data_IF_388451215590
#
_entry.id   IF_388451215590
#
_cell.length_a   1.000
_cell.length_b   1.000
_cell.length_c   1.000
_cell.angle_alpha   90.00
_cell.angle_beta   90.00
_cell.angle_gamma   90.00
#
_symmetry.space_group_name_H-M   'P 1'
#
loop_
_entity.id
_entity.type
_entity.pdbx_description
1 polymer ?
#
# COMPACT_ATOMS: atom_id res chain seq x y z
N UNK A 1 -51.39 2.53 30.18
CA UNK A 1 -50.22 2.30 29.96
C UNK A 1 -49.05 1.76 28.83
N UNK A 2 -49.62 0.39 28.64
CA UNK A 2 -48.97 -0.49 27.62
C UNK A 2 -48.68 0.05 26.46
N UNK A 3 -49.67 0.60 25.84
CA UNK A 3 -49.56 1.16 24.06
C UNK A 3 -48.58 2.00 23.83
N UNK A 4 -48.55 3.11 24.86
CA UNK A 4 -47.43 3.96 25.18
C UNK A 4 -46.06 3.71 25.17
N UNK A 5 -45.89 2.96 25.54
CA UNK A 5 -44.65 2.33 26.00
C UNK A 5 -44.29 1.11 24.85
N UNK A 6 -44.76 0.69 23.90
CA UNK A 6 -44.85 -0.08 22.39
C UNK A 6 -44.45 0.91 21.44
N UNK A 7 -45.27 2.07 21.81
CA UNK A 7 -45.30 2.84 20.50
C UNK A 7 -43.42 3.59 21.02
N UNK A 8 -43.29 3.81 21.87
CA UNK A 8 -41.65 4.36 22.24
C UNK A 8 -40.35 3.75 22.07
N UNK A 9 -41.15 2.51 21.89
CA UNK A 9 -40.05 1.33 21.95
C UNK A 9 -39.73 0.92 19.90
N UNK A 10 -41.18 1.25 19.55
CA UNK A 10 -40.62 1.22 18.21
C UNK A 10 -39.88 2.55 17.16
N UNK A 11 -40.23 3.63 18.27
CA UNK A 11 -39.26 5.04 17.66
C UNK A 11 -37.75 4.50 17.68
N UNK A 12 -37.44 3.82 19.09
CA UNK A 12 -35.73 3.67 19.84
C UNK A 12 -35.53 2.58 18.57
N UNK A 13 -35.89 1.64 18.30
CA UNK A 13 -35.63 0.32 17.27
C UNK A 13 -35.47 1.20 15.65
N UNK A 14 -36.62 1.71 15.78
CA UNK A 14 -35.98 2.76 14.11
C UNK A 14 -34.82 3.74 14.18
N UNK A 15 -34.05 4.23 15.32
CA UNK A 15 -33.21 5.02 15.63
C UNK A 15 -32.44 4.19 15.69
N UNK A 16 -32.01 2.99 16.16
CA UNK A 16 -31.34 1.91 16.23
C UNK A 16 -31.05 1.14 14.95
N UNK A 17 -31.96 1.27 14.08
CA UNK A 17 -31.57 0.69 12.57
C UNK A 17 -31.19 2.07 11.56
N UNK A 18 -31.65 3.12 11.58
CA UNK A 18 -31.01 4.39 11.25
C UNK A 18 -29.36 4.50 11.67
N UNK A 19 -28.85 4.10 12.74
CA UNK A 19 -27.71 4.50 12.91
C UNK A 19 -26.66 3.19 12.86
N UNK A 20 -27.38 2.26 12.89
CA UNK A 20 -26.88 0.98 12.37
C UNK A 20 -26.62 1.11 10.91
N UNK A 21 -27.62 1.16 9.91
CA UNK A 21 -27.61 1.34 8.37
C UNK A 21 -26.30 2.95 8.11
N UNK A 22 -26.39 3.82 8.52
CA UNK A 22 -25.25 5.16 8.85
C UNK A 22 -23.90 4.40 9.09
N UNK A 23 -23.95 3.72 9.75
CA UNK A 23 -22.67 3.45 10.19
C UNK A 23 -22.15 2.37 9.20
N UNK A 24 -22.59 1.08 9.03
CA UNK A 24 -22.26 0.27 7.50
C UNK A 24 -22.18 1.44 6.57
N UNK A 25 -22.98 2.17 6.13
CA UNK A 25 -22.91 3.26 5.00
C UNK A 25 -21.25 3.78 5.17
N UNK A 26 -21.20 4.72 6.02
CA UNK A 26 -19.74 5.14 6.34
C UNK A 26 -18.67 4.27 6.33
N UNK A 27 -18.67 2.86 6.99
CA UNK A 27 -17.63 2.66 6.78
C UNK A 27 -17.10 1.69 5.15
N UNK A 28 -17.96 1.33 4.67
CA UNK A 28 -18.66 1.05 3.03
C UNK A 28 -17.57 2.43 2.12
N UNK A 29 -18.50 3.60 2.43
CA UNK A 29 -17.86 4.91 2.03
C UNK A 29 -16.07 4.63 2.01
N UNK A 30 -15.93 5.13 3.31
CA UNK A 30 -14.36 4.70 3.59
C UNK A 30 -13.55 3.78 3.19
N UNK A 31 -13.78 2.31 3.04
CA UNK A 31 -13.01 1.40 2.43
C UNK A 31 -13.07 1.71 0.81
N UNK A 32 -14.22 2.22 0.28
CA UNK A 32 -14.36 2.84 -1.31
C UNK A 32 -13.14 3.71 -1.47
N UNK A 33 -13.38 4.68 -1.08
CA UNK A 33 -12.33 5.86 -0.83
C UNK A 33 -10.97 5.15 -0.67
N UNK A 34 -10.61 4.91 0.37
CA UNK A 34 -9.10 3.81 0.45
C UNK A 34 -8.92 3.00 -0.67
N UNK A 35 -9.73 2.55 -1.14
CA UNK A 35 -9.22 1.71 -2.45
C UNK A 35 -9.12 2.32 -3.96
N UNK A 36 -9.97 3.44 -3.72
CA UNK A 36 -9.80 4.49 -4.45
C UNK A 36 -8.44 5.04 -4.43
N UNK A 37 -7.94 5.22 -3.23
CA UNK A 37 -6.36 6.15 -3.27
C UNK A 37 -5.27 4.97 -3.40
N UNK A 38 -5.38 3.83 -2.90
CA UNK A 38 -4.79 2.26 -3.78
C UNK A 38 -4.74 2.24 -5.09
N UNK A 39 -3.66 2.96 -5.88
CA UNK A 39 -3.56 2.73 -7.30
C UNK A 39 -3.25 1.33 -7.15
N UNK A 40 -3.77 0.02 -7.04
CA UNK A 40 -3.46 -1.09 -7.49
C UNK A 40 -3.56 -0.69 -9.14
N UNK A 41 -2.15 -1.30 -9.52
CA UNK A 41 -2.14 -0.98 -10.67
C UNK A 41 -2.83 -1.41 -12.03
N UNK A 42 -3.81 -0.77 -12.10
CA UNK A 42 -4.42 -0.82 -13.39
C UNK A 42 -3.64 -0.92 -14.86
N UNK A 43 -3.75 -1.12 -15.76
CA UNK A 43 -2.53 -1.26 -16.67
C UNK A 43 -2.32 0.21 -17.34
N UNK A 44 -2.42 1.25 -16.77
CA UNK A 44 -2.17 2.26 -17.57
C UNK A 44 -0.89 3.36 -16.78
N UNK A 45 0.00 2.52 -16.76
CA UNK A 45 1.31 3.38 -16.43
C UNK A 45 1.49 4.21 -17.37
N UNK A 46 0.91 5.24 -17.97
CA UNK A 46 1.94 6.13 -18.79
C UNK A 46 2.89 6.28 -18.48
N UNK A 47 4.19 5.83 -18.82
CA UNK A 47 5.39 6.25 -18.66
C UNK A 47 5.39 7.39 -19.72
N UNK A 48 6.40 8.63 -19.29
CA UNK A 48 6.98 9.57 -19.98
C UNK A 48 7.40 9.35 -21.17
N UNK A 49 6.37 9.66 -22.74
CA UNK A 49 6.57 9.00 -23.84
C UNK A 49 8.37 9.20 -24.28
N UNK A 50 9.00 8.06 -24.68
CA UNK A 50 9.84 8.19 -25.48
C UNK A 50 9.14 7.21 -26.83
N UNK A 51 8.80 7.83 -27.90
CA UNK A 51 8.52 7.00 -28.73
C UNK A 51 9.24 6.11 -28.82
N UNK A 52 8.73 4.83 -29.21
CA UNK A 52 9.24 3.17 -29.71
C UNK A 52 8.48 2.43 -29.04
N UNK A 53 7.84 1.97 -29.99
CA UNK A 53 7.59 0.21 -29.74
C UNK A 53 6.00 -0.30 -28.99
N UNK A 54 4.60 -0.29 -29.60
CA UNK A 54 3.65 -1.20 -29.09
C UNK A 54 4.06 -2.25 -27.76
N UNK A 55 3.61 -1.37 -26.86
CA UNK A 55 3.26 -2.31 -25.14
C UNK A 55 2.22 -2.96 -25.88
N UNK A 56 2.90 -4.64 -25.43
CA UNK A 56 1.98 -5.30 -25.38
C UNK A 56 1.62 -5.77 -24.16
N UNK A 57 0.14 -5.59 -24.18
CA UNK A 57 -0.58 -5.78 -22.87
C UNK A 57 0.29 -6.85 -22.02
N UNK A 58 1.00 -6.86 -20.04
CA UNK A 58 1.23 -7.27 -19.78
C UNK A 58 0.25 -8.15 -18.74
N UNK A 59 0.31 -9.55 -19.35
CA UNK A 59 -0.98 -10.07 -18.64
C UNK A 59 -0.22 -10.42 -17.36
N UNK A 60 -0.81 -10.33 -16.16
CA UNK A 60 -0.61 -10.30 -15.08
C UNK A 60 -0.90 -11.62 -14.69
N UNK A 61 -0.14 -12.61 -14.06
CA UNK A 61 -0.14 -13.85 -13.81
C UNK A 61 -1.71 -14.15 -12.31
N UNK A 62 -2.05 -14.31 -12.76
CA UNK A 62 -3.46 -14.55 -11.96
C UNK A 62 -3.00 -15.44 -11.48
N UNK A 63 -2.31 -15.04 -9.77
CA UNK A 63 -2.20 -16.23 -8.51
C UNK A 63 -3.17 -17.12 -8.40
N UNK A 64 -3.41 -18.49 -8.39
CA UNK A 64 -4.08 -19.72 -7.95
C UNK A 64 -4.42 -20.15 -7.34
N UNK A 65 -3.41 -19.49 -6.00
CA UNK A 65 -4.02 -19.67 -4.36
C UNK A 65 -3.16 -20.65 -3.84
N UNK A 66 -2.23 -21.34 -4.58
CA UNK A 66 -0.90 -22.66 -4.54
C UNK A 66 0.06 -22.57 -3.70
N UNK A 67 0.69 -21.47 -4.83
CA UNK A 67 2.01 -20.82 -4.85
C UNK A 67 2.23 -20.16 -3.46
N UNK A 68 3.37 -20.08 -2.90
CA UNK A 68 3.99 -18.36 -2.39
C UNK A 68 3.62 -17.40 -3.03
N UNK A 69 3.15 -16.29 -2.84
CA UNK A 69 3.15 -14.99 -3.42
C UNK A 69 4.19 -14.23 -2.58
N UNK A 70 4.86 -13.29 -3.66
CA UNK A 70 5.42 -12.58 -2.94
C UNK A 70 5.66 -10.43 -3.41
N UNK A 71 5.05 -10.19 -2.29
CA UNK A 71 4.85 -8.92 -2.70
C UNK A 71 5.87 -7.34 -2.48
N UNK A 72 6.71 -6.49 -3.23
CA UNK A 72 7.28 -5.66 -2.55
C UNK A 72 6.24 -4.42 -2.27
N UNK A 73 6.48 -4.01 -0.92
CA UNK A 73 5.95 -3.19 -0.75
C UNK A 73 7.11 -1.79 -0.27
N UNK A 74 6.38 -0.92 -0.73
CA UNK A 74 7.27 0.31 -1.27
C UNK A 74 6.52 1.31 -0.67
N UNK A 75 7.54 2.78 0.42
CA UNK A 75 7.14 3.55 0.80
C UNK A 75 8.02 4.61 0.02
N UNK A 76 6.84 5.69 -0.23
CA UNK A 76 8.02 6.89 -1.41
C UNK A 76 7.37 8.19 -0.84
N UNK A 77 8.64 9.13 -1.01
CA UNK A 77 8.23 10.07 -0.74
C UNK A 77 8.30 11.66 -1.47
N UNK A 78 7.02 10.86 -2.38
CA UNK A 78 6.61 12.02 -3.69
C UNK A 78 5.82 12.78 -2.90
N UNK A 79 6.48 13.96 -2.56
CA UNK A 79 5.45 15.58 -2.33
C UNK A 79 4.86 16.28 -3.59
N UNK A 80 5.28 15.67 -4.81
CA UNK A 80 5.55 16.18 -5.93
C UNK A 80 4.49 15.46 -7.11
N UNK A 81 3.66 15.34 -7.83
CA UNK A 81 3.35 13.97 -8.94
C UNK A 81 3.99 13.73 -10.36
N UNK A 82 5.13 15.04 -10.05
CA UNK A 82 5.67 15.11 -11.07
C UNK A 82 7.33 14.70 -10.72
N UNK A 83 7.27 14.27 -9.69
CA UNK A 83 9.06 13.89 -9.22
C UNK A 83 9.21 12.04 -9.28
N UNK A 84 9.99 11.75 -9.65
CA UNK A 84 10.34 10.41 -9.59
C UNK A 84 11.36 10.43 -8.30
N UNK A 85 10.45 9.90 -7.27
CA UNK A 85 10.93 10.25 -5.61
C UNK A 85 11.61 9.01 -5.20
N UNK A 86 12.44 8.96 -4.33
CA UNK A 86 13.18 7.90 -3.78
C UNK A 86 12.32 6.52 -3.09
N UNK A 87 12.56 5.51 -3.02
CA UNK A 87 11.91 4.71 -2.06
C UNK A 87 12.51 4.49 -0.60
N UNK A 88 11.99 4.88 0.50
CA UNK A 88 12.53 5.12 1.91
C UNK A 88 12.65 3.98 2.41
N UNK A 89 11.28 3.65 2.54
CA UNK A 89 10.72 2.29 2.45
C UNK A 89 11.04 1.24 1.99
N UNK A 90 11.66 -0.50 2.04
CA UNK A 90 11.36 -1.37 1.38
C UNK A 90 11.01 -2.40 2.54
N UNK A 91 9.77 -3.41 2.00
CA UNK A 91 9.76 -4.53 2.86
C UNK A 91 9.01 -5.55 1.46
N UNK A 92 9.42 -6.58 1.64
CA UNK A 92 8.84 -7.90 0.86
C UNK A 92 7.79 -8.57 1.81
N UNK A 93 6.68 -8.73 1.44
CA UNK A 93 5.53 -9.84 2.28
C UNK A 93 5.66 -11.06 1.31
N UNK A 94 5.57 -12.18 2.07
CA UNK A 94 5.32 -13.73 1.21
C UNK A 94 4.53 -14.29 2.44
N UNK A 95 3.05 -14.55 1.22
CA UNK A 95 1.88 -14.96 1.82
C UNK A 95 1.90 -16.44 1.09
N UNK A 96 2.19 -17.81 2.11
CA UNK A 96 2.04 -19.20 1.81
C UNK A 96 0.99 -19.35 1.84
N UNK A 97 0.05 -19.99 1.08
CA UNK A 97 -0.76 -20.54 1.34
C UNK A 97 -1.01 -22.04 1.97
N UNK A 98 -0.04 -22.59 1.59
CA UNK A 98 0.08 -24.34 1.79
C UNK A 98 0.69 -24.25 3.84
N UNK A 99 1.10 -23.07 3.87
CA UNK A 99 1.97 -23.12 5.85
C UNK A 99 0.83 -22.22 6.18
N UNK A 100 0.14 -21.27 5.32
CA UNK A 100 -0.81 -20.85 6.24
C UNK A 100 -0.27 -19.21 6.71
N UNK A 101 0.83 -19.18 6.07
CA UNK A 101 1.75 -18.35 7.19
C UNK A 101 2.48 -16.64 6.21
N UNK A 102 2.05 -15.80 6.88
CA UNK A 102 2.59 -14.39 5.79
C UNK A 102 4.04 -14.18 6.87
N UNK A 103 4.74 -13.75 6.28
CA UNK A 103 6.32 -13.01 6.65
C UNK A 103 6.14 -11.71 5.63
N UNK A 104 6.78 -10.73 6.89
CA UNK A 104 7.29 -9.84 5.74
C UNK A 104 8.62 -9.38 6.69
N UNK A 105 9.70 -9.23 5.35
CA UNK A 105 10.93 -9.04 5.18
C UNK A 105 11.03 -7.38 4.86
N UNK A 106 11.77 -6.79 6.05
CA UNK A 106 12.22 -5.19 5.62
C UNK A 106 13.78 -5.34 4.90
N UNK A 107 13.93 -4.64 3.82
CA UNK A 107 15.26 -3.97 3.09
C UNK A 107 15.65 -3.11 3.40
N UNK A 108 17.35 -3.08 3.72
CA UNK A 108 17.54 -1.64 3.99
C UNK A 108 17.70 -0.66 2.28
N UNK A 109 17.16 0.59 2.46
CA UNK A 109 17.03 1.36 1.58
C UNK A 109 18.45 1.71 1.07
N UNK A 110 19.56 1.69 1.83
CA UNK A 110 21.06 1.95 1.79
C UNK A 110 21.55 0.61 0.77
N UNK A 111 21.38 -0.64 1.12
CA UNK A 111 21.96 -1.62 0.39
C UNK A 111 22.29 -1.88 -0.75
N UNK A 112 23.53 -1.79 -0.88
CA UNK A 112 24.64 -1.21 -2.33
C UNK A 112 24.39 -2.94 -2.99
N UNK A 113 23.66 -2.75 -4.67
CA UNK A 113 23.61 -3.72 -5.31
C UNK A 113 23.72 -3.43 -6.94
N UNK A 114 23.56 -4.12 -7.31
CA UNK A 114 23.59 -4.26 -8.87
C UNK A 114 22.22 -3.95 -9.16
N UNK A 115 21.96 -2.95 -10.21
CA UNK A 115 20.73 -2.21 -10.60
C UNK A 115 20.99 -2.78 -12.38
N UNK A 116 20.04 -3.31 -12.48
CA UNK A 116 20.05 -3.72 -14.13
C UNK A 116 20.11 -2.45 -14.95
N UNK A 117 21.17 -2.73 -16.22
CA UNK A 117 21.16 -1.73 -16.91
C UNK A 117 21.59 -0.09 -16.50
N UNK A 118 21.77 0.02 -14.83
CA UNK A 118 22.75 1.26 -14.16
C UNK A 118 23.70 1.00 -13.50
N UNK A 119 23.99 -0.54 -13.39
CA UNK A 119 25.06 -0.55 -12.67
C UNK A 119 24.96 -0.56 -11.29
N UNK A 120 26.52 -0.80 -10.33
CA UNK A 120 25.55 -0.91 -8.91
C UNK A 120 25.68 0.76 -8.31
N UNK A 121 24.63 0.53 -7.15
CA UNK A 121 24.25 1.67 -6.61
C UNK A 121 23.37 1.04 -5.50
N UNK A 122 22.80 2.15 -4.57
CA UNK A 122 21.74 1.76 -3.58
C UNK A 122 20.79 1.60 -3.98
N UNK A 123 19.73 0.88 -3.11
CA UNK A 123 18.69 -0.06 -3.86
C UNK A 123 17.33 0.84 -4.17
N UNK A 124 17.66 1.98 -3.03
CA UNK A 124 16.68 2.97 -3.07
C UNK A 124 16.21 3.88 -4.48
N UNK A 125 17.66 3.65 -5.52
CA UNK A 125 17.78 4.44 -6.37
C UNK A 125 17.17 3.53 -7.53
N UNK A 126 16.99 2.33 -7.48
CA UNK A 126 16.26 1.77 -8.89
C UNK A 126 15.33 2.19 -8.84
N UNK A 127 14.22 2.77 -7.94
CA UNK A 127 12.96 2.96 -8.17
C UNK A 127 13.13 4.43 -8.99
N UNK A 128 14.21 5.43 -8.51
CA UNK A 128 14.30 6.31 -9.09
C UNK A 128 14.83 6.25 -10.56
N UNK A 129 15.57 5.65 -10.87
CA UNK A 129 16.06 4.91 -12.34
C UNK A 129 14.97 4.38 -13.52
N UNK A 130 14.35 3.63 -12.85
CA UNK A 130 12.94 3.01 -13.46
C UNK A 130 12.25 2.67 -12.88
N UNK A 131 11.74 3.48 -11.84
CA UNK A 131 9.97 2.98 -11.52
C UNK A 131 9.89 1.89 -10.91
N UNK A 132 8.51 1.32 -10.27
CA UNK A 132 8.67 -0.18 -9.31
C UNK A 132 9.27 -1.26 -10.45
N UNK A 133 9.30 -1.38 -12.07
CA UNK A 133 9.55 -2.52 -12.58
C UNK A 133 10.76 -3.11 -12.35
N UNK A 134 11.59 -1.91 -12.44
CA UNK A 134 13.70 -1.67 -12.05
C UNK A 134 13.85 -2.30 -10.72
N UNK A 135 12.55 -1.73 -9.65
CA UNK A 135 12.61 -2.10 -8.15
C UNK A 135 12.26 -3.26 -7.87
N UNK A 136 11.43 -3.91 -8.66
CA UNK A 136 10.94 -5.30 -8.59
C UNK A 136 11.77 -5.87 -8.70
N UNK A 137 12.39 -6.21 -10.07
CA UNK A 137 13.68 -6.77 -11.12
C UNK A 137 14.91 -6.69 -10.11
N UNK A 138 15.18 -5.18 -9.73
CA UNK A 138 16.81 -5.59 -8.42
C UNK A 138 16.18 -6.24 -7.54
N UNK A 139 15.15 -6.25 -6.48
CA UNK A 139 14.63 -6.86 -5.86
C UNK A 139 15.11 -8.33 -5.44
N UNK A 140 14.31 -8.80 -6.61
CA UNK A 140 14.24 -9.66 -7.36
C UNK A 140 15.21 -10.43 -7.30
N UNK A 141 17.00 -9.98 -8.05
CA UNK A 141 17.78 -10.58 -8.47
C UNK A 141 18.57 -10.53 -7.04
N UNK A 142 18.53 -9.48 -5.76
CA UNK A 142 18.93 -9.62 -4.75
C UNK A 142 18.77 -10.87 -3.91
N UNK A 143 17.36 -11.28 -3.89
CA UNK A 143 17.00 -12.11 -2.87
C UNK A 143 16.74 -13.43 -3.71
N UNK A 144 16.53 -13.77 -4.84
CA UNK A 144 16.73 -14.62 -5.56
C UNK A 144 15.18 -15.29 -5.89
N UNK A 145 14.65 -14.19 -5.55
CA UNK A 145 12.82 -14.70 -5.79
C UNK A 145 12.27 -14.26 -6.66
N UNK A 146 11.16 -14.86 -6.90
CA UNK A 146 10.43 -13.84 -8.44
C UNK A 146 9.40 -12.53 -7.14
N UNK A 147 9.32 -11.77 -7.65
CA UNK A 147 8.41 -10.50 -6.89
C UNK A 147 6.95 -10.44 -7.73
N UNK A 148 6.17 -11.01 -7.50
CA UNK A 148 5.07 -11.18 -8.00
C UNK A 148 4.31 -9.70 -8.70
N UNK A 149 3.69 -9.47 -7.09
CA UNK A 149 3.41 -7.95 -6.89
C UNK A 149 3.96 -6.99 -6.31
N UNK A 150 3.71 -5.49 -6.53
CA UNK A 150 3.98 -4.57 -6.05
C UNK A 150 3.04 -3.76 -4.85
N UNK A 151 3.16 -2.82 -4.08
CA UNK A 151 2.47 -1.74 -3.32
C UNK A 151 3.11 -0.73 -2.83
N UNK A 152 2.79 0.16 -3.60
CA UNK A 152 3.26 1.81 -3.16
C UNK A 152 2.26 2.28 -2.44
N UNK A 153 2.54 3.47 -1.41
CA UNK A 153 2.13 3.75 -0.74
C UNK A 153 2.84 5.49 0.03
N UNK A 154 2.21 6.31 -0.44
CA UNK A 154 2.77 7.63 0.13
C UNK A 154 2.54 8.01 1.76
N UNK A 155 3.39 9.22 2.09
CA UNK A 155 2.89 9.48 3.15
C UNK A 155 1.63 9.72 3.77
N UNK A 156 0.28 10.19 3.22
CA UNK A 156 -0.36 10.36 2.63
C UNK A 156 -1.72 9.50 2.36
N UNK A 157 -1.08 8.64 2.06
CA UNK A 157 -2.04 7.23 1.90
C UNK A 157 -1.71 6.32 3.17
N UNK A 158 -0.19 6.46 3.60
CA UNK A 158 -0.11 5.82 5.10
C UNK A 158 -1.26 6.52 5.75
N UNK A 159 -0.91 7.59 5.90
CA UNK A 159 -1.87 8.41 7.08
C UNK A 159 -3.66 7.89 6.78
N UNK A 160 -4.33 7.82 5.85
CA UNK A 160 -5.42 7.37 5.29
C UNK A 160 -5.41 6.25 5.72
N UNK A 161 -4.39 5.31 5.17
CA UNK A 161 -4.72 3.94 5.76
C UNK A 161 -4.51 3.56 7.54
N UNK A 162 -3.80 4.38 8.42
CA UNK A 162 -3.74 4.49 9.56
C UNK A 162 -5.27 4.88 9.92
N UNK A 163 -5.21 5.92 9.80
CA UNK A 163 -6.68 6.62 10.07
C UNK A 163 -8.20 5.79 9.96
N UNK A 164 -7.98 5.00 8.86
CA UNK A 164 -9.16 4.09 8.12
C UNK A 164 -9.22 2.48 8.94
N UNK A 165 -8.35 1.89 10.16
CA UNK A 165 -7.98 1.13 10.64
C UNK A 165 -8.16 1.30 11.89
N UNK A 166 -9.14 2.48 12.44
CA UNK A 166 -9.25 3.03 13.71
C UNK A 166 -7.70 3.73 14.34
N UNK A 167 -6.59 3.78 13.80
CA UNK A 167 -5.17 4.15 14.62
C UNK A 167 -4.37 2.68 14.70
N UNK A 168 -3.13 3.19 15.40
CA UNK A 168 -2.25 2.02 15.98
C UNK A 168 -2.15 3.05 16.93
N UNK A 169 -1.65 1.88 18.42
CA UNK A 169 -1.26 2.07 19.85
C UNK A 169 0.25 1.91 19.78
N UNK A 170 0.79 2.74 20.10
CA UNK A 170 2.11 2.54 20.21
C UNK A 170 2.81 2.97 20.97
N UNK A 171 3.58 2.38 21.93
CA UNK A 171 4.29 2.85 23.16
C UNK A 171 5.86 3.68 22.99
N UNK A 172 5.51 4.84 23.12
CA UNK A 172 6.53 5.65 22.85
C UNK A 172 7.84 6.02 23.96
N UNK A 173 9.16 4.91 23.65
CA UNK A 173 9.88 5.48 24.68
C UNK A 173 10.27 6.74 24.55
N UNK A 174 10.28 7.67 24.10
CA UNK A 174 11.41 9.13 24.04
C UNK A 174 10.03 9.96 23.45
N UNK A 175 9.86 10.87 24.26
CA UNK A 175 8.79 12.22 23.62
C UNK A 175 10.11 13.32 22.98
N UNK A 176 9.94 13.52 21.70
CA UNK A 176 10.53 14.18 21.01
C UNK A 176 9.60 15.88 20.69
N UNK A 177 10.23 17.40 21.34
CA UNK A 177 9.42 18.14 21.25
C UNK A 177 10.34 18.43 20.16
N UNK A 178 9.74 19.20 18.99
CA UNK A 178 9.98 19.90 17.73
C UNK A 178 10.05 21.23 18.12
N UNK A 179 11.38 21.94 18.54
CA UNK A 179 11.61 23.42 18.75
C UNK A 179 11.22 23.74 17.35
N UNK A 180 10.37 24.99 17.18
CA UNK A 180 9.87 25.55 16.20
C UNK A 180 10.85 26.93 16.37
N UNK A 181 12.01 27.21 15.66
CA UNK A 181 12.71 27.97 15.42
C UNK A 181 11.71 29.62 14.69
N UNK A 182 11.86 30.26 15.60
CA UNK A 182 11.05 31.25 14.66
C UNK A 182 11.93 32.37 13.82
#
# INVERSE_FOLDING_TARGET
MLKKILQKWKWIVSLCLIVGVSTVGYYTYSIYQFAHTISIADDTYHSPATDHEQATPVSIPKWDGKEPVHILLMGTDTRDADSNGRSDSMMVATIDPVTKKAYIMSILRDTYVDIPGHGSSRLNAAYSYGGVELAKETVSNLLGIPIDYYVTIDFEGFKTLVDTIGGVEIDVEKRYELYRWR
#
